data_IF_222399888965
#
_entry.id   IF_222399888965
#
_cell.length_a   1.000
_cell.length_b   1.000
_cell.length_c   1.000
_cell.angle_alpha   90.00
_cell.angle_beta   90.00
_cell.angle_gamma   90.00
#
_symmetry.space_group_name_H-M   'P 1'
#
loop_
_entity.id
_entity.type
_entity.pdbx_description
1 polymer ?
#
# COMPACT_ATOMS: atom_id res chain seq x y z
N UNK A 1 9.26 -19.48 -18.56
CA UNK A 1 7.72 -19.29 -17.76
C UNK A 1 7.98 -18.86 -16.56
N UNK A 2 6.47 -18.54 -15.98
CA UNK A 2 6.51 -17.41 -15.20
C UNK A 2 7.25 -18.39 -13.65
N UNK A 3 7.19 -19.48 -14.09
CA UNK A 3 7.79 -20.53 -12.92
C UNK A 3 8.87 -20.25 -12.37
N UNK A 4 10.15 -19.84 -13.66
CA UNK A 4 11.53 -19.68 -13.65
C UNK A 4 11.81 -18.10 -13.77
N UNK A 5 10.97 -16.99 -13.69
CA UNK A 5 10.89 -15.92 -13.76
C UNK A 5 9.61 -14.88 -13.25
N UNK A 6 9.77 -14.77 -11.87
CA UNK A 6 8.50 -14.66 -11.31
C UNK A 6 7.94 -13.04 -11.30
N UNK A 7 8.73 -12.38 -11.73
CA UNK A 7 9.06 -10.86 -12.46
C UNK A 7 8.18 -10.71 -13.54
N UNK A 8 8.23 -11.60 -14.10
CA UNK A 8 6.86 -11.49 -15.61
C UNK A 8 5.75 -11.64 -14.94
N UNK A 9 4.63 -10.61 -15.73
CA UNK A 9 3.44 -10.72 -15.86
C UNK A 9 3.26 -12.06 -16.72
N UNK A 10 1.78 -12.63 -15.70
CA UNK A 10 0.99 -13.60 -16.42
C UNK A 10 0.60 -13.97 -17.64
N UNK A 11 0.43 -14.64 -18.45
CA UNK A 11 -0.33 -14.93 -19.70
C UNK A 11 -1.83 -14.51 -19.08
N UNK A 12 -2.32 -14.68 -18.27
CA UNK A 12 -3.98 -14.41 -17.66
C UNK A 12 -3.90 -13.04 -16.99
N UNK A 13 -2.96 -12.75 -16.70
CA UNK A 13 -2.69 -11.05 -16.43
C UNK A 13 -2.75 -10.74 -17.32
N UNK A 14 -2.01 -10.57 -18.15
CA UNK A 14 -2.09 -9.82 -20.07
C UNK A 14 -3.40 -9.86 -20.37
N UNK A 15 -3.94 -10.95 -20.11
CA UNK A 15 -5.44 -11.29 -21.32
C UNK A 15 -6.23 -10.28 -20.13
N UNK A 16 -6.20 -10.20 -19.14
CA UNK A 16 -6.98 -9.74 -18.23
C UNK A 16 -6.89 -8.15 -18.33
N UNK A 17 -5.37 -7.39 -18.73
CA UNK A 17 -5.49 -6.55 -18.99
C UNK A 17 -5.74 -5.71 -20.63
N UNK A 18 -5.77 -6.72 -21.57
CA UNK A 18 -6.14 -6.01 -22.87
C UNK A 18 -8.22 -6.18 -22.52
N UNK A 19 -8.50 -6.31 -21.63
CA UNK A 19 -10.46 -6.01 -20.73
C UNK A 19 -10.26 -4.64 -20.55
N UNK A 20 -9.53 -4.16 -19.53
CA UNK A 20 -9.14 -2.58 -19.12
C UNK A 20 -9.25 -1.38 -20.42
N UNK A 21 -9.99 -0.67 -20.34
CA UNK A 21 -9.91 0.41 -21.08
C UNK A 21 -9.06 1.51 -20.48
N UNK A 22 -7.90 1.60 -21.36
CA UNK A 22 -6.67 2.64 -20.96
C UNK A 22 -6.43 4.49 -21.88
N UNK A 23 -7.73 4.22 -22.77
CA UNK A 23 -8.13 5.54 -23.49
C UNK A 23 -8.15 6.97 -22.70
N UNK A 24 -7.49 7.87 -23.00
CA UNK A 24 -7.15 9.06 -22.42
C UNK A 24 -6.90 8.83 -21.02
N UNK A 25 -5.87 8.01 -20.70
CA UNK A 25 -4.91 7.56 -19.51
C UNK A 25 -3.37 7.51 -19.86
N UNK A 26 -2.93 9.24 -19.81
CA UNK A 26 -1.24 9.41 -19.46
C UNK A 26 -0.84 8.61 -18.22
N UNK A 27 0.32 7.50 -18.89
CA UNK A 27 1.36 7.35 -17.84
C UNK A 27 2.40 8.12 -17.34
N UNK A 28 2.85 7.62 -16.18
CA UNK A 28 2.33 7.61 -15.22
C UNK A 28 1.38 8.43 -14.83
N UNK A 29 0.04 7.47 -14.10
CA UNK A 29 -0.96 7.93 -13.56
C UNK A 29 -0.59 8.83 -12.13
N UNK A 30 -1.53 10.28 -12.20
CA UNK A 30 -1.74 11.02 -11.02
C UNK A 30 -2.83 10.08 -10.35
N UNK A 31 -3.02 10.43 -9.00
CA UNK A 31 -4.26 10.45 -8.21
C UNK A 31 -5.62 10.69 -8.62
N UNK A 32 -5.68 11.83 -9.59
CA UNK A 32 -6.83 12.24 -10.24
C UNK A 32 -7.11 11.14 -11.16
N UNK A 33 -6.54 10.87 -12.06
CA UNK A 33 -6.32 9.49 -12.98
C UNK A 33 -6.72 8.58 -12.92
N UNK A 34 -7.18 8.51 -11.46
CA UNK A 34 -7.46 6.74 -10.85
C UNK A 34 -8.95 6.72 -11.07
N UNK A 35 -9.51 7.93 -10.66
CA UNK A 35 -11.10 8.02 -10.55
C UNK A 35 -11.86 7.99 -11.98
N UNK A 36 -11.38 8.15 -12.87
CA UNK A 36 -11.32 7.91 -14.18
C UNK A 36 -11.35 6.89 -14.93
N UNK A 37 -10.60 6.20 -14.54
CA UNK A 37 -10.21 4.81 -14.74
C UNK A 37 -11.12 4.13 -14.32
N UNK A 38 -11.09 3.89 -12.88
CA UNK A 38 -12.52 3.40 -12.28
C UNK A 38 -13.39 3.75 -12.54
N UNK A 39 -14.43 4.79 -12.90
CA UNK A 39 -15.38 5.26 -13.56
C UNK A 39 -15.40 4.47 -14.97
N UNK A 40 -14.13 4.38 -15.92
CA UNK A 40 -14.05 3.45 -17.54
C UNK A 40 -14.36 2.28 -17.45
N UNK A 41 -13.60 1.58 -16.11
CA UNK A 41 -13.83 0.03 -16.13
C UNK A 41 -14.91 -0.02 -15.37
N UNK A 42 -15.25 0.44 -14.43
CA UNK A 42 -16.10 -0.42 -13.46
C UNK A 42 -15.79 -1.07 -12.51
N UNK A 43 -14.54 -0.67 -12.10
CA UNK A 43 -13.89 -1.46 -10.89
C UNK A 43 -13.24 -0.73 -9.93
N UNK A 44 -12.40 -1.20 -9.05
CA UNK A 44 -12.16 -0.32 -7.41
C UNK A 44 -10.76 -0.62 -7.31
N UNK A 45 -10.28 0.36 -6.61
CA UNK A 45 -8.94 0.28 -7.11
C UNK A 45 -8.45 1.14 -5.46
N UNK A 46 -7.81 0.69 -5.05
CA UNK A 46 -6.78 0.56 -3.27
C UNK A 46 -5.91 0.82 -3.41
N UNK A 47 -5.45 1.91 -3.66
CA UNK A 47 -4.58 2.41 -2.77
C UNK A 47 -3.33 2.36 -1.76
N UNK A 48 -2.68 2.10 -1.27
CA UNK A 48 -2.36 1.93 0.14
C UNK A 48 -0.66 2.91 -0.23
N UNK A 49 -0.80 3.81 0.50
CA UNK A 49 0.51 4.52 0.57
C UNK A 49 1.12 4.97 1.99
N UNK A 50 2.54 5.23 1.89
CA UNK A 50 2.75 5.00 3.61
C UNK A 50 3.38 6.68 3.47
N UNK A 51 1.95 7.41 4.45
CA UNK A 51 2.05 8.66 5.05
C UNK A 51 1.42 9.41 5.95
N UNK A 52 2.17 9.85 6.86
CA UNK A 52 0.99 10.72 8.43
C UNK A 52 0.23 11.45 7.70
N UNK A 53 0.20 11.72 6.43
CA UNK A 53 -0.88 12.69 5.76
C UNK A 53 -1.74 11.99 5.45
N UNK A 54 -3.09 11.93 6.00
CA UNK A 54 -4.40 11.61 5.20
C UNK A 54 -4.64 12.43 3.85
N UNK A 55 -4.07 11.68 2.88
CA UNK A 55 -4.18 11.79 1.51
C UNK A 55 -5.83 11.79 1.34
N UNK A 56 -6.60 13.04 1.15
CA UNK A 56 -7.99 12.05 0.74
C UNK A 56 -8.25 12.18 -0.78
N UNK A 57 -7.92 10.77 -0.86
CA UNK A 57 -7.94 10.33 -2.09
C UNK A 57 -9.74 9.84 -2.25
N UNK A 58 -10.01 10.25 -3.67
CA UNK A 58 -11.42 11.07 -3.21
C UNK A 58 -12.08 9.52 -3.56
N UNK A 59 -12.66 8.32 -2.46
CA UNK A 59 -13.30 7.28 -2.79
C UNK A 59 -14.61 7.77 -3.16
N UNK A 60 -14.88 8.12 -4.52
CA UNK A 60 -16.71 7.82 -4.62
C UNK A 60 -17.31 8.04 -4.06
N UNK A 61 -18.19 8.88 -3.09
CA UNK A 61 -19.39 9.28 -2.20
C UNK A 61 -19.64 8.26 -0.87
N UNK A 62 -18.92 6.97 -0.86
CA UNK A 62 -18.43 6.57 -0.10
C UNK A 62 -17.94 7.21 1.48
N UNK A 63 -19.04 7.59 2.65
CA UNK A 63 -18.40 7.87 3.63
C UNK A 63 -16.94 7.41 4.13
N UNK A 64 -15.83 8.05 4.33
CA UNK A 64 -14.73 7.68 5.21
C UNK A 64 -15.20 6.60 5.99
N UNK A 65 -14.35 4.95 5.54
CA UNK A 65 -14.93 3.97 6.75
C UNK A 65 -14.19 4.70 8.29
N UNK A 66 -14.84 5.10 9.04
CA UNK A 66 -14.14 5.49 10.56
C UNK A 66 -13.79 4.38 11.21
N UNK A 67 -12.57 3.97 10.85
CA UNK A 67 -11.79 2.96 11.66
C UNK A 67 -12.18 3.23 13.35
N UNK A 68 -13.42 2.59 14.13
CA UNK A 68 -13.53 2.32 15.68
C UNK A 68 -12.51 1.92 15.81
N UNK A 69 -11.51 1.68 16.94
CA UNK A 69 -10.96 1.09 17.83
C UNK A 69 -11.80 0.25 18.80
N UNK A 70 -11.34 -0.63 19.36
CA UNK A 70 -11.77 -1.34 19.96
C UNK A 70 -11.77 -0.91 21.37
N UNK A 71 -12.83 -1.05 22.81
CA UNK A 71 -12.88 -0.56 23.93
C UNK A 71 -11.60 -1.47 24.27
N UNK A 72 -10.99 -0.52 25.59
CA UNK A 72 -9.85 -1.03 26.69
C UNK A 72 -10.42 -1.97 26.74
N UNK A 73 -9.34 -3.44 27.06
CA UNK A 73 -9.88 -4.60 27.40
C UNK A 73 -10.73 -5.60 26.72
N UNK A 74 -11.54 -5.21 25.74
CA UNK A 74 -12.11 -6.16 25.19
C UNK A 74 -11.18 -7.13 23.96
N UNK A 75 -11.51 -7.99 24.04
CA UNK A 75 -10.75 -8.81 22.66
C UNK A 75 -11.69 -8.87 21.35
N UNK A 76 -10.74 -8.77 20.40
CA UNK A 76 -11.65 -9.02 18.87
C UNK A 76 -10.85 -10.54 18.63
N UNK A 77 -12.44 -11.69 18.04
CA UNK A 77 -11.88 -12.47 17.53
C UNK A 77 -12.34 -12.98 16.18
N UNK A 78 -11.57 -13.09 15.45
CA UNK A 78 -12.61 -13.59 13.98
C UNK A 78 -13.52 -14.61 13.92
N UNK A 79 -14.58 -14.10 13.24
CA UNK A 79 -15.60 -15.22 13.57
C UNK A 79 -16.01 -15.98 12.07
N UNK A 80 -15.33 -15.26 10.78
CA UNK A 80 -15.85 -15.65 9.55
C UNK A 80 -14.28 -16.44 8.77
N UNK A 81 -13.62 -17.36 9.81
CA UNK A 81 -12.40 -17.78 8.87
C UNK A 81 -12.83 -18.80 7.46
N UNK A 82 -14.33 -19.40 7.35
CA UNK A 82 -14.53 -19.46 6.32
C UNK A 82 -13.92 -18.29 5.09
N UNK A 83 -14.27 -17.40 5.30
CA UNK A 83 -14.65 -16.44 4.49
C UNK A 83 -13.15 -15.39 3.98
N UNK A 84 -12.03 -16.64 4.75
CA UNK A 84 -10.70 -16.38 4.49
C UNK A 84 -10.00 -16.12 2.93
N UNK A 85 -9.58 -14.94 2.30
CA UNK A 85 -8.89 -15.36 0.99
C UNK A 85 -7.83 -16.03 1.36
N UNK A 86 -7.39 -17.44 0.57
CA UNK A 86 -6.40 -18.43 0.44
C UNK A 86 -5.46 -17.05 -0.48
N UNK A 87 -4.41 -16.68 -0.05
CA UNK A 87 -3.34 -15.73 -0.35
C UNK A 87 -2.37 -17.16 -0.89
N UNK A 88 -1.94 -16.78 -2.44
CA UNK A 88 -0.70 -18.16 -2.58
C UNK A 88 0.59 -18.39 -2.17
N UNK A 89 0.64 -16.86 -1.53
CA UNK A 89 1.97 -17.01 -0.81
C UNK A 89 1.83 -15.54 -0.21
N UNK A 90 3.16 -15.02 0.60
CA UNK A 90 2.77 -14.33 2.15
C UNK A 90 4.79 -14.00 2.04
N UNK A 91 4.49 -12.29 1.44
CA UNK A 91 6.04 -12.24 1.59
C UNK A 91 6.42 -11.45 3.32
N UNK A 92 7.01 -11.89 3.99
CA UNK A 92 7.51 -10.94 5.10
C UNK A 92 8.21 -10.40 4.46
N UNK A 93 8.97 -9.09 4.44
CA UNK A 93 10.19 -7.99 4.38
C UNK A 93 10.34 -7.09 5.76
N UNK A 94 11.46 -7.48 5.91
CA UNK A 94 12.28 -6.82 7.29
C UNK A 94 13.08 -5.67 6.87
N UNK A 95 13.60 -4.31 6.78
CA UNK A 95 14.18 -3.26 6.36
C UNK A 95 14.76 -2.73 7.71
N UNK A 96 16.21 -2.71 8.19
CA UNK A 96 17.08 -2.32 8.54
C UNK A 96 17.44 -1.15 7.89
N UNK A 97 17.22 0.15 9.44
CA UNK A 97 17.82 1.17 9.14
C UNK A 97 18.54 2.10 10.45
N UNK A 98 19.45 2.59 9.68
CA UNK A 98 20.62 3.30 10.45
C UNK A 98 20.05 5.13 10.63
N UNK A 99 19.92 5.60 11.85
CA UNK A 99 19.71 6.62 12.15
C UNK A 99 20.78 7.43 12.00
N UNK A 100 21.03 8.93 11.19
CA UNK A 100 21.71 9.25 10.86
C UNK A 100 20.92 10.76 11.80
N UNK A 101 22.53 11.15 12.78
CA UNK A 101 21.70 12.71 13.31
C UNK A 101 21.67 13.27 12.41
N UNK A 102 20.67 14.59 12.43
CA UNK A 102 20.24 15.80 11.47
C UNK A 102 21.04 16.94 12.23
N UNK A 103 21.97 17.45 12.09
CA UNK A 103 21.84 18.90 13.04
C UNK A 103 21.29 20.00 12.13
N UNK A 104 20.17 20.63 13.10
CA UNK A 104 19.82 22.37 12.41
C UNK A 104 19.88 23.28 13.51
N UNK A 105 19.58 24.30 13.18
CA UNK A 105 19.63 25.09 13.77
C UNK A 105 18.25 25.54 14.48
N UNK A 106 18.05 25.84 15.62
CA UNK A 106 17.06 26.11 16.45
C UNK A 106 15.87 26.85 15.58
N UNK A 107 14.70 26.60 15.64
CA UNK A 107 13.19 27.10 15.12
C UNK A 107 13.39 28.46 15.56
N UNK A 108 12.26 28.84 14.44
CA UNK A 108 11.56 30.13 15.08
C UNK A 108 10.70 29.99 16.39
N UNK A 109 10.50 30.57 17.39
CA UNK A 109 9.95 30.18 18.85
C UNK A 109 8.17 30.97 18.46
N UNK A 110 8.26 31.73 17.16
CA UNK A 110 6.99 32.58 16.89
C UNK A 110 5.92 31.49 15.86
N UNK A 111 6.65 30.15 15.64
CA UNK A 111 5.95 29.77 14.30
C UNK A 111 5.73 28.03 15.06
N UNK A 112 4.76 27.47 15.06
CA UNK A 112 4.59 25.97 14.83
C UNK A 112 5.96 25.34 13.71
N UNK A 113 6.45 24.82 14.56
CA UNK A 113 8.06 24.04 13.65
C UNK A 113 7.95 22.07 14.32
N UNK A 114 8.38 21.65 13.34
CA UNK A 114 8.39 19.91 13.53
C UNK A 114 9.70 19.46 13.65
N UNK A 115 10.38 19.14 14.25
CA UNK A 115 11.71 19.01 14.72
C UNK A 115 12.12 17.30 13.93
N UNK A 116 12.89 17.67 12.76
CA UNK A 116 13.25 16.66 12.08
C UNK A 116 14.94 16.13 12.62
N UNK A 117 14.93 15.20 13.27
CA UNK A 117 16.35 15.27 14.44
C UNK A 117 16.67 14.43 13.57
N UNK A 118 16.46 13.26 12.94
CA UNK A 118 17.22 11.71 12.98
C UNK A 118 16.43 11.50 11.03
N UNK A 119 17.83 11.03 10.16
CA UNK A 119 17.22 10.50 8.93
C UNK A 119 17.28 8.97 8.97
N UNK A 120 16.39 8.12 8.33
CA UNK A 120 16.55 6.76 8.21
C UNK A 120 17.42 6.58 6.93
N UNK A 121 18.49 5.93 7.26
CA UNK A 121 19.29 5.30 5.96
C UNK A 121 18.89 3.64 5.68
N UNK A 122 18.47 3.04 4.93
CA UNK A 122 18.35 2.02 4.75
C UNK A 122 19.93 1.57 4.50
N UNK A 123 20.21 0.32 5.40
CA UNK A 123 21.30 -0.32 5.30
C UNK A 123 20.91 -1.91 4.95
N UNK A 124 19.95 -2.25 5.38
CA UNK A 124 19.64 -4.05 5.02
C UNK A 124 18.16 -4.15 4.64
N UNK A 125 17.84 -5.61 4.01
CA UNK A 125 16.78 -5.50 3.65
C UNK A 125 16.49 -7.36 3.74
N UNK A 126 15.92 -8.25 4.28
CA UNK A 126 15.62 -9.08 4.46
C UNK A 126 14.13 -9.92 4.05
N UNK A 127 13.82 -11.04 3.14
CA UNK A 127 12.68 -11.03 2.65
C UNK A 127 12.18 -12.64 2.69
N UNK A 128 11.43 -13.56 3.49
CA UNK A 128 11.02 -14.64 3.74
C UNK A 128 9.41 -14.47 2.99
N UNK A 129 9.89 -15.56 1.72
CA UNK A 129 8.71 -15.93 1.00
C UNK A 129 7.96 -17.50 1.97
N UNK A 130 6.42 -17.31 2.66
CA UNK A 130 6.10 -18.80 2.78
C UNK A 130 4.84 -19.00 1.72
N UNK A 131 4.82 -19.92 1.38
CA UNK A 131 3.33 -20.66 0.38
C UNK A 131 2.91 -21.65 1.25
N UNK A 132 1.84 -21.76 1.23
CA UNK A 132 1.09 -23.45 1.13
C UNK A 132 0.82 -24.34 0.62
N UNK A 133 2.18 -23.95 -1.15
CA UNK A 133 1.83 -25.04 -2.13
C UNK A 133 2.90 -25.85 -1.65
N UNK A 134 2.72 -27.30 -1.46
CA UNK A 134 3.94 -28.06 -1.29
C UNK A 134 4.33 -28.52 -3.03
N UNK A 135 5.29 -28.40 -3.17
CA UNK A 135 6.18 -29.03 -4.27
C UNK A 135 5.18 -30.58 -4.94
#
# INVERSE_FOLDING_TARGET
PTDSKPERITKLLKEQAKTLNFNDIEFPIDLKGIDKFEKQNNIFINVIGYENKHININCNNNDPDNIVMPEKGVSIQFKNYQREMKVPFVVYADFESILKPIYTCEPNPEESFTNIYQRPIPIGFCYYIKSDFME
#
